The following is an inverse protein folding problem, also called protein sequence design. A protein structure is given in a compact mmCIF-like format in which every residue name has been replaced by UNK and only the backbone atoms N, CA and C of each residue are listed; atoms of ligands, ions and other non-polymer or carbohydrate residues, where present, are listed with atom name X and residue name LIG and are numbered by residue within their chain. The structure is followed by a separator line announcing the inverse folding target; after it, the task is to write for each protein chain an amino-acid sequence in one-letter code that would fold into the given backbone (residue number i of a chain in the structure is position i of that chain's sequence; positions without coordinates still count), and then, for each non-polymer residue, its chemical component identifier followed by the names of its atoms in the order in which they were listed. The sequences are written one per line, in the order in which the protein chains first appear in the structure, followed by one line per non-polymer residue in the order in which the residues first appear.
data_IF_110961190398
#
_entry.id   IF_110961190398
#
_cell.length_a   1.000
_cell.length_b   1.000
_cell.length_c   1.000
_cell.angle_alpha   90.00
_cell.angle_beta   90.00
_cell.angle_gamma   90.00
#
_symmetry.space_group_name_H-M   'P 1'
#
loop_
_entity.id
_entity.type
_entity.pdbx_description
1 polymer ?
#
# COMPACT_ATOMS: atom_id res chain seq x y z
N UNK A 1 14.11 21.79 -17.00
CA UNK A 1 13.49 20.45 -16.51
C UNK A 1 11.85 20.32 -16.44
N UNK A 2 11.30 21.69 -15.53
CA UNK A 2 10.05 21.08 -15.59
C UNK A 2 8.99 21.24 -17.06
N UNK A 3 9.27 22.09 -18.17
CA UNK A 3 8.77 22.63 -19.05
C UNK A 3 9.50 21.03 -20.00
N UNK A 4 10.47 20.40 -19.97
CA UNK A 4 10.85 18.91 -20.79
C UNK A 4 9.90 17.68 -20.10
N UNK A 5 9.34 17.59 -18.89
CA UNK A 5 8.62 16.64 -18.27
C UNK A 5 7.51 17.12 -18.76
N UNK A 6 6.88 17.87 -19.49
CA UNK A 6 5.45 18.26 -19.64
C UNK A 6 4.15 18.34 -18.48
N UNK A 7 4.56 18.36 -17.26
CA UNK A 7 3.79 18.22 -16.06
C UNK A 7 3.05 19.72 -15.89
N UNK A 8 1.69 19.98 -15.39
CA UNK A 8 0.57 20.50 -15.27
C UNK A 8 1.27 21.73 -13.82
N UNK A 9 0.53 22.96 -13.87
CA UNK A 9 0.50 23.04 -12.29
C UNK A 9 -0.53 22.54 -11.58
N UNK A 10 -1.74 22.08 -12.06
CA UNK A 10 -2.07 21.39 -10.95
C UNK A 10 -1.82 19.90 -10.69
N UNK A 11 -0.85 19.56 -11.20
CA UNK A 11 0.25 18.28 -10.64
C UNK A 11 1.14 18.43 -9.58
N UNK A 12 1.94 20.16 -10.09
CA UNK A 12 2.85 20.14 -9.41
C UNK A 12 2.14 20.51 -7.72
N UNK A 13 0.98 21.53 -7.90
CA UNK A 13 0.34 21.59 -6.34
C UNK A 13 0.06 20.05 -5.81
N UNK A 14 -0.70 19.33 -6.46
CA UNK A 14 -0.75 17.97 -6.17
C UNK A 14 0.51 17.69 -5.45
N UNK A 15 1.49 17.58 -5.89
CA UNK A 15 2.29 16.96 -5.48
C UNK A 15 3.30 17.43 -4.43
N UNK A 16 2.93 19.21 -4.38
CA UNK A 16 3.22 19.93 -3.17
C UNK A 16 2.54 19.56 -1.55
N UNK A 17 1.53 19.29 -2.09
CA UNK A 17 0.29 19.15 -0.87
C UNK A 17 0.16 17.77 -0.67
N UNK A 18 1.20 16.74 -0.99
CA UNK A 18 1.35 15.36 -0.59
C UNK A 18 2.19 15.41 0.75
N UNK A 19 2.34 16.25 1.57
CA UNK A 19 3.41 16.56 2.69
C UNK A 19 2.63 16.65 4.12
N UNK A 20 3.68 16.70 5.32
CA UNK A 20 2.96 17.31 6.34
C UNK A 20 3.41 18.61 6.90
N UNK A 21 4.50 18.61 6.59
CA UNK A 21 5.71 19.86 6.94
C UNK A 21 6.13 20.57 6.15
N UNK A 22 5.75 22.33 5.98
CA UNK A 22 5.68 23.49 5.09
C UNK A 22 6.81 24.06 5.44
N UNK A 23 8.12 24.30 4.60
CA UNK A 23 8.66 25.48 4.74
C UNK A 23 8.54 26.54 4.55
N UNK A 24 8.64 28.00 4.82
CA UNK A 24 8.47 29.36 4.00
C UNK A 24 8.29 29.29 2.56
N UNK A 25 9.57 28.94 1.69
CA UNK A 25 9.67 28.98 0.66
C UNK A 25 8.74 27.71 -0.07
N UNK A 26 8.47 26.64 0.48
CA UNK A 26 7.19 25.72 -0.05
C UNK A 26 5.71 26.48 -0.01
N UNK A 27 5.63 27.32 1.21
CA UNK A 27 4.30 27.72 0.82
C UNK A 27 3.96 28.45 0.09
N UNK A 28 5.28 29.48 -0.28
CA UNK A 28 5.12 30.89 -1.03
C UNK A 28 4.72 30.45 -2.65
N UNK A 29 5.82 28.98 -2.85
CA UNK A 29 5.63 28.23 -3.78
C UNK A 29 4.23 28.24 -4.52
N UNK A 30 3.50 27.18 -2.98
CA UNK A 30 2.38 26.60 -3.51
C UNK A 30 1.41 27.46 -3.33
N UNK A 31 1.24 28.53 -3.00
CA UNK A 31 0.26 30.21 -3.17
C UNK A 31 0.31 30.49 -5.10
N UNK A 32 1.62 30.71 -5.08
CA UNK A 32 1.49 31.01 -6.84
C UNK A 32 1.05 30.01 -7.38
N UNK A 33 1.52 29.09 -7.19
CA UNK A 33 0.50 27.60 -8.30
C UNK A 33 -0.89 27.43 -7.63
N UNK A 34 -1.45 27.83 -6.87
CA UNK A 34 -2.60 27.70 -6.59
C UNK A 34 -3.61 28.57 -6.98
N UNK A 35 -2.47 30.24 -7.28
CA UNK A 35 -3.39 31.07 -8.11
C UNK A 35 -3.53 30.88 -9.72
N UNK A 36 -2.02 29.85 -10.02
CA UNK A 36 -2.18 29.78 -11.31
C UNK A 36 -2.82 27.91 -11.98
N UNK A 37 -3.64 27.97 -10.87
CA UNK A 37 -4.45 26.46 -11.43
C UNK A 37 -5.60 26.72 -11.88
N UNK A 38 -6.02 26.36 -13.42
CA UNK A 38 -6.94 26.77 -14.27
C UNK A 38 -8.17 25.52 -14.12
N UNK A 39 -7.71 24.29 -13.67
CA UNK A 39 -8.82 23.01 -13.68
C UNK A 39 -8.34 22.52 -12.76
N UNK A 40 -9.68 23.00 -11.88
CA UNK A 40 -9.70 22.34 -10.22
C UNK A 40 -10.49 21.38 -10.11
N UNK A 41 -11.33 20.92 -11.46
CA UNK A 41 -12.15 19.26 -11.37
C UNK A 41 -11.01 18.38 -11.90
N UNK A 42 -9.84 18.73 -12.63
CA UNK A 42 -9.27 17.95 -13.21
C UNK A 42 -7.95 17.54 -11.75
N UNK A 43 -7.39 18.37 -10.79
CA UNK A 43 -7.12 18.75 -9.79
C UNK A 43 -7.73 17.77 -8.45
N UNK A 44 -9.12 17.63 -8.74
CA UNK A 44 -9.80 16.88 -8.05
C UNK A 44 -9.46 15.31 -8.31
N UNK A 45 -9.83 15.45 -9.40
CA UNK A 45 -10.06 13.99 -9.73
C UNK A 45 -9.11 12.99 -9.67
N UNK A 46 -8.06 13.65 -10.24
CA UNK A 46 -6.69 13.67 -9.66
C UNK A 46 -6.46 12.96 -8.37
N UNK A 47 -6.52 13.53 -7.56
CA UNK A 47 -6.28 13.94 -5.96
C UNK A 47 -6.74 12.64 -5.33
N UNK A 48 -8.48 12.59 -6.23
CA UNK A 48 -8.95 11.35 -5.63
C UNK A 48 -8.05 10.16 -6.31
N UNK A 49 -8.61 9.49 -7.40
CA UNK A 49 -7.75 8.90 -8.08
C UNK A 49 -6.49 8.36 -7.84
N UNK A 50 -5.83 9.01 -6.79
CA UNK A 50 -4.46 8.46 -6.49
C UNK A 50 -4.90 8.46 -4.72
N UNK A 51 -6.07 8.78 -4.31
CA UNK A 51 -6.22 8.50 -2.92
C UNK A 51 -5.47 9.33 -2.23
N UNK A 52 -5.50 10.67 -2.10
CA UNK A 52 -5.19 11.69 -1.74
C UNK A 52 -5.73 13.12 -0.98
N UNK A 53 -6.83 12.83 -1.72
CA UNK A 53 -7.70 14.29 -1.64
C UNK A 53 -8.24 14.31 -0.46
N UNK A 54 -7.68 13.65 0.88
CA UNK A 54 -8.01 13.94 2.34
C UNK A 54 -6.59 15.03 2.88
N UNK A 55 -6.03 13.92 2.59
CA UNK A 55 -4.59 14.90 3.00
C UNK A 55 -4.38 16.44 1.95
N UNK A 56 -4.86 16.41 0.63
CA UNK A 56 -4.83 17.52 0.58
C UNK A 56 -5.91 18.66 0.60
N UNK A 57 -6.97 18.13 0.98
CA UNK A 57 -8.01 19.19 1.48
C UNK A 57 -7.43 19.54 3.28
N UNK A 58 -7.06 18.68 4.05
CA UNK A 58 -6.24 19.26 5.23
C UNK A 58 -5.08 20.00 4.64
N UNK A 59 -4.47 20.19 3.64
CA UNK A 59 -3.24 20.85 3.43
C UNK A 59 -3.76 22.12 2.90
N UNK A 60 -4.62 22.04 2.29
CA UNK A 60 -5.67 23.33 1.83
C UNK A 60 -6.01 24.26 2.44
N UNK A 61 -6.52 23.55 3.54
CA UNK A 61 -7.31 24.43 4.87
C UNK A 61 -6.38 25.03 5.70
N UNK A 62 -4.77 23.49 6.65
CA UNK A 62 -4.32 24.12 6.95
C UNK A 62 -3.24 25.65 6.83
N UNK A 63 -3.17 25.74 5.04
CA UNK A 63 -1.79 26.73 4.18
C UNK A 63 -3.22 27.43 4.46
N UNK A 64 -4.47 27.97 4.04
CA UNK A 64 -5.43 29.37 4.06
C UNK A 64 -5.48 29.35 2.61
N UNK A 65 -5.41 28.06 1.64
CA UNK A 65 -5.74 28.11 0.26
C UNK A 65 -7.13 28.20 -0.55
N UNK A 66 -7.79 27.96 1.01
CA UNK A 66 -9.56 26.95 0.40
C UNK A 66 -10.49 27.99 -0.46
N UNK A 67 -10.12 29.62 0.00
CA UNK A 67 -10.13 30.80 -0.89
C UNK A 67 -9.77 30.84 -2.60
N UNK A 68 -8.92 30.27 -2.70
CA UNK A 68 -8.40 29.98 -4.12
C UNK A 68 -9.09 29.09 -4.82
N UNK A 69 -9.74 27.87 -4.26
CA UNK A 69 -10.25 26.66 -4.31
C UNK A 69 -12.04 27.26 -5.13
N UNK A 70 -12.50 26.36 -5.97
CA UNK A 70 -13.98 26.63 -6.56
C UNK A 70 -14.75 26.19 -5.38
N UNK A 71 -15.97 26.50 -4.63
CA UNK A 71 -16.86 25.97 -3.59
C UNK A 71 -17.19 24.82 -4.09
N UNK A 72 -17.31 23.71 -5.26
CA UNK A 72 -17.92 22.65 -5.37
C UNK A 72 -17.06 21.60 -5.14
N UNK A 73 -15.38 22.36 -5.63
CA UNK A 73 -14.57 21.02 -5.32
C UNK A 73 -13.53 21.52 -3.87
N UNK A 74 -14.19 22.44 -3.25
CA UNK A 74 -14.01 22.29 -2.02
C UNK A 74 -14.35 21.54 -1.20
N UNK A 75 -15.87 21.18 -1.28
CA UNK A 75 -17.07 20.19 -0.97
C UNK A 75 -16.64 19.10 -1.64
N UNK A 76 -16.07 18.29 -2.57
CA UNK A 76 -15.75 17.41 -2.82
C UNK A 76 -14.75 16.70 -2.50
N UNK A 77 -13.98 17.51 -1.66
CA UNK A 77 -12.61 17.62 -1.26
C UNK A 77 -12.72 17.11 0.06
N UNK A 78 -13.44 17.68 0.62
CA UNK A 78 -14.40 17.91 2.47
C UNK A 78 -15.02 16.41 2.82
N UNK A 79 -15.77 16.14 1.49
CA UNK A 79 -16.40 14.81 1.82
C UNK A 79 -15.77 13.85 1.86
N UNK A 80 -14.59 13.92 0.63
CA UNK A 80 -13.55 12.35 0.89
C UNK A 80 -12.66 12.55 2.14
N UNK A 81 -12.21 13.98 2.72
CA UNK A 81 -11.89 13.62 3.67
C UNK A 81 -12.30 13.01 5.08
N UNK A 82 -14.09 13.55 4.51
CA UNK A 82 -15.01 12.80 6.08
C UNK A 82 -15.17 11.39 5.80
N UNK A 83 -15.31 11.26 4.30
CA UNK A 83 -15.69 9.46 3.92
C UNK A 83 -14.14 8.86 4.32
N UNK A 84 -13.06 9.60 4.11
CA UNK A 84 -11.82 8.66 4.80
C UNK A 84 -11.77 8.57 6.37
N UNK A 85 -11.99 9.52 7.27
CA UNK A 85 -12.03 9.66 8.93
C UNK A 85 -12.95 8.80 9.09
N UNK A 86 -14.59 8.79 8.85
CA UNK A 86 -15.22 7.83 9.52
C UNK A 86 -14.73 6.08 8.99
N UNK A 87 -14.14 5.66 7.96
CA UNK A 87 -14.05 4.56 7.58
C UNK A 87 -12.48 4.28 8.75
N UNK A 88 -11.76 4.79 8.34
CA UNK A 88 -10.54 4.55 9.15
C UNK A 88 -10.41 4.42 10.93
N UNK A 89 -11.63 5.20 11.60
CA UNK A 89 -12.51 5.44 12.43
C UNK A 89 -13.23 4.01 13.08
N UNK A 90 -13.96 3.58 11.96
CA UNK A 90 -14.26 2.43 12.18
C UNK A 90 -13.18 1.24 11.83
N UNK A 91 -11.85 1.26 11.38
CA UNK A 91 -10.90 0.41 10.91
C UNK A 91 -10.60 0.06 11.63
N UNK A 92 -10.18 1.45 13.06
CA UNK A 92 -9.57 1.31 14.22
C UNK A 92 -10.48 0.39 15.45
N UNK A 93 -11.91 0.63 15.08
CA UNK A 93 -12.77 0.16 16.54
C UNK A 93 -12.48 -1.09 15.45
N UNK A 94 -12.42 -1.41 14.72
CA UNK A 94 -12.13 -3.08 14.67
C UNK A 94 -11.05 -3.79 14.66
N UNK A 95 -10.50 -3.27 14.15
CA UNK A 95 -8.74 -3.96 14.43
C UNK A 95 -8.40 -3.87 16.15
N UNK A 96 -8.93 -3.26 17.00
CA UNK A 96 -9.24 -3.57 18.53
C UNK A 96 -9.91 -4.39 19.12
N UNK A 97 -10.57 -4.92 18.25
CA UNK A 97 -11.62 -6.57 18.53
C UNK A 97 -10.56 -7.16 17.82
N UNK A 98 -9.58 -7.11 16.74
CA UNK A 98 -8.51 -8.67 16.28
C UNK A 98 -7.89 -8.50 17.14
N UNK A 99 -7.25 -7.35 17.60
CA UNK A 99 -5.92 -7.47 19.00
C UNK A 99 -6.30 -8.28 20.28
N UNK A 100 -7.65 -7.72 20.45
CA UNK A 100 -8.38 -8.41 21.89
C UNK A 100 -8.20 -9.86 21.98
N UNK A 101 -8.60 -10.49 20.36
CA UNK A 101 -8.43 -11.86 20.26
C UNK A 101 -7.15 -11.87 20.14
N UNK A 102 -6.45 -11.66 19.54
CA UNK A 102 -4.59 -12.22 19.24
C UNK A 102 -3.86 -12.21 20.39
N UNK A 103 -4.10 -10.97 21.49
CA UNK A 103 -3.23 -10.54 22.62
C UNK A 103 -3.96 -12.16 23.75
N UNK A 104 -5.27 -12.41 23.57
CA UNK A 104 -5.38 -13.24 24.82
C UNK A 104 -4.31 -15.14 24.52
N UNK A 105 -4.41 -14.52 23.31
CA UNK A 105 -3.71 -16.03 22.99
C UNK A 105 -2.15 -16.01 22.44
N UNK A 106 -1.40 -14.53 23.25
CA UNK A 106 -0.03 -13.85 23.16
C UNK A 106 0.53 -14.04 21.95
N UNK A 107 -0.44 -14.02 20.47
CA UNK A 107 0.37 -13.48 19.42
C UNK A 107 0.36 -11.93 19.40
N UNK A 108 1.73 -12.00 18.95
CA UNK A 108 2.23 -10.65 18.76
C UNK A 108 2.05 -10.21 17.37
N UNK A 109 1.37 -9.22 17.01
CA UNK A 109 0.82 -8.42 15.74
C UNK A 109 1.31 -7.08 15.74
N UNK A 110 1.56 -6.96 14.44
CA UNK A 110 2.33 -5.68 14.17
C UNK A 110 1.55 -4.93 12.97
N UNK A 111 1.23 -3.80 13.08
CA UNK A 111 0.51 -3.35 12.54
C UNK A 111 1.68 -3.11 10.86
N UNK A 112 0.26 -2.89 9.61
CA UNK A 112 1.71 -2.52 8.67
C UNK A 112 0.37 -1.47 7.81
N UNK A 113 1.65 -0.41 6.45
CA UNK A 113 0.96 0.34 5.94
C UNK A 113 -0.05 1.47 6.44
N UNK A 114 -1.10 1.47 6.30
CA UNK A 114 -2.32 2.63 6.27
C UNK A 114 -2.17 2.89 7.96
N UNK A 115 -2.57 2.10 8.63
CA UNK A 115 -2.94 2.36 9.98
C UNK A 115 -1.91 2.17 11.06
N UNK A 116 -0.53 1.76 10.41
CA UNK A 116 0.81 1.75 11.01
C UNK A 116 1.11 3.42 11.09
N UNK A 117 0.87 3.98 9.54
CA UNK A 117 1.06 5.08 9.41
C UNK A 117 0.14 6.51 9.93
N UNK A 118 -0.71 5.74 9.76
CA UNK A 118 -1.61 6.76 10.60
C UNK A 118 -1.61 7.66 11.95
N UNK A 119 -0.84 6.34 13.03
CA UNK A 119 -0.71 6.17 14.43
C UNK A 119 0.69 6.55 14.49
N UNK A 120 1.59 6.71 13.80
CA UNK A 120 2.96 6.87 13.75
C UNK A 120 3.02 8.32 13.35
N UNK A 121 2.75 8.59 11.71
CA UNK A 121 3.39 9.98 11.29
C UNK A 121 2.05 11.15 11.05
N UNK A 122 1.01 10.38 10.32
CA UNK A 122 -0.07 11.57 10.23
C UNK A 122 -1.00 11.98 11.53
N UNK A 123 -0.86 11.23 12.75
CA UNK A 123 -1.28 11.81 14.17
C UNK A 123 -2.47 12.29 14.11
N UNK A 124 -3.48 12.33 12.75
CA UNK A 124 -4.62 12.66 13.04
C UNK A 124 -5.60 11.68 11.75
N UNK A 125 -6.56 11.19 12.46
CA UNK A 125 -6.97 10.17 11.72
C UNK A 125 -7.80 10.23 10.23
N UNK A 126 -7.85 10.13 8.92
CA UNK A 126 -8.34 10.20 7.74
C UNK A 126 -7.84 10.54 6.89
N UNK A 127 -6.36 11.21 7.50
CA UNK A 127 -5.55 11.93 5.90
C UNK A 127 -5.17 11.13 5.34
N UNK A 128 -4.61 9.96 5.56
CA UNK A 128 -4.36 8.62 4.99
C UNK A 128 -5.66 7.09 4.58
N UNK A 129 -6.11 7.73 2.83
CA UNK A 129 -7.53 6.75 3.14
C UNK A 129 -6.58 5.61 3.00
N UNK A 130 -7.64 3.90 3.99
CA UNK A 130 -7.44 2.99 3.59
C UNK A 130 -8.79 1.97 3.12
N UNK A 131 -8.53 1.15 2.80
CA UNK A 131 -9.69 0.19 2.60
C UNK A 131 -9.64 -0.88 3.15
N UNK A 132 -8.59 -1.71 3.90
CA UNK A 132 -8.31 -2.44 4.73
C UNK A 132 -7.31 -2.56 5.94
N UNK A 133 -7.01 -3.30 6.07
CA UNK A 133 -6.18 -3.35 7.59
C UNK A 133 -5.15 -4.41 7.43
N UNK A 134 -3.67 -4.25 7.06
CA UNK A 134 -2.75 -4.95 7.04
C UNK A 134 -1.86 -5.31 8.49
N UNK A 135 -2.14 -6.91 9.21
CA UNK A 135 -0.85 -7.06 9.95
C UNK A 135 0.17 -8.27 9.72
N UNK A 136 1.24 -8.19 9.93
CA UNK A 136 2.06 -8.93 9.91
C UNK A 136 2.26 -9.99 11.72
N UNK A 137 1.87 -11.35 11.52
CA UNK A 137 1.94 -11.92 13.05
C UNK A 137 3.06 -12.85 11.84
N UNK A 138 3.50 -13.77 12.92
CA UNK A 138 5.06 -14.92 12.59
C UNK A 138 4.24 -15.94 12.04
N UNK A 139 5.04 -16.55 11.14
CA UNK A 139 4.84 -17.44 10.16
C UNK A 139 4.26 -18.85 11.02
N UNK A 140 4.85 -19.15 12.23
CA UNK A 140 4.16 -20.11 12.95
C UNK A 140 2.88 -19.90 13.15
N UNK A 141 2.62 -18.85 14.06
CA UNK A 141 1.12 -18.03 14.66
C UNK A 141 -0.04 -17.79 13.26
N UNK A 142 0.38 -17.44 12.21
CA UNK A 142 -0.32 -17.04 11.26
C UNK A 142 -2.07 -18.19 10.83
N UNK A 143 -1.61 -19.29 10.74
CA UNK A 143 -2.89 -20.15 10.41
C UNK A 143 -3.82 -20.70 12.23
N UNK A 144 -3.11 -19.97 13.47
CA UNK A 144 -3.52 -19.97 14.71
C UNK A 144 -4.39 -18.90 14.88
N UNK A 145 -3.88 -17.59 14.56
CA UNK A 145 -4.51 -16.46 14.74
C UNK A 145 -5.94 -16.36 13.42
N UNK A 146 -5.76 -16.82 11.92
CA UNK A 146 -6.93 -16.94 11.57
C UNK A 146 -7.86 -17.77 11.78
N UNK A 147 -8.19 -18.84 12.48
CA UNK A 147 -8.89 -19.80 13.03
C UNK A 147 -9.23 -18.57 14.39
N UNK A 148 -9.14 -18.53 15.11
CA UNK A 148 -9.08 -17.69 15.85
C UNK A 148 -10.32 -16.29 15.90
N UNK A 149 -9.78 -15.54 14.34
CA UNK A 149 -10.66 -15.03 13.84
C UNK A 149 -11.63 -15.67 13.60
N UNK A 150 -11.45 -16.42 12.85
CA UNK A 150 -12.60 -17.12 12.07
C UNK A 150 -13.47 -17.51 13.12
N UNK A 151 -13.63 -17.56 14.11
CA UNK A 151 -14.40 -19.05 15.49
C UNK A 151 -15.11 -17.49 16.37
N UNK A 152 -14.49 -16.19 16.31
CA UNK A 152 -15.27 -15.21 16.60
C UNK A 152 -16.01 -13.94 15.51
N UNK A 153 -16.02 -14.73 14.62
CA UNK A 153 -17.49 -14.35 13.31
C UNK A 153 -16.83 -13.27 12.30
N UNK A 154 -15.06 -14.07 11.96
CA UNK A 154 -14.65 -12.92 10.87
C UNK A 154 -14.62 -14.19 9.76
N UNK A 155 -15.26 -13.85 8.61
CA UNK A 155 -14.93 -14.56 7.09
C UNK A 155 -14.11 -14.31 6.48
N UNK A 156 -13.84 -15.70 6.01
CA UNK A 156 -13.10 -15.80 4.75
C UNK A 156 -13.42 -15.38 3.50
N UNK A 157 -12.72 -15.12 2.08
CA UNK A 157 -13.48 -15.45 0.92
C UNK A 157 -12.86 -16.90 0.34
N UNK A 158 -14.14 -17.35 0.12
CA UNK A 158 -14.13 -18.76 -0.37
C UNK A 158 -12.28 -18.85 -1.28
N UNK A 159 -11.75 -20.16 -0.28
CA UNK A 159 -10.63 -21.10 -0.98
C UNK A 159 -10.70 -20.77 -2.64
N UNK A 160 -9.96 -20.56 -3.45
CA UNK A 160 -10.14 -21.22 -4.54
C UNK A 160 -10.02 -22.37 -5.33
N UNK A 161 -9.44 -23.15 -4.07
CA UNK A 161 -9.39 -24.58 -4.70
C UNK A 161 -9.19 -25.17 -2.94
N UNK A 162 -9.08 -26.41 -3.04
CA UNK A 162 -9.09 -27.30 -1.62
C UNK A 162 -7.59 -27.63 -2.07
N UNK A 163 -7.37 -28.22 -3.28
CA UNK A 163 -5.93 -28.34 -3.52
C UNK A 163 -4.56 -27.10 -3.02
N UNK A 164 -5.08 -25.80 -2.81
CA UNK A 164 -4.63 -24.72 -2.49
C UNK A 164 -4.69 -24.84 -0.53
N UNK A 165 -5.42 -25.15 0.39
CA UNK A 165 -4.99 -25.14 1.47
C UNK A 165 -4.06 -25.80 2.02
N UNK A 166 -3.66 -26.50 1.78
CA UNK A 166 -2.59 -27.35 2.66
C UNK A 166 -1.04 -26.39 2.17
N UNK A 167 -0.86 -25.30 1.14
CA UNK A 167 -0.12 -24.67 0.57
C UNK A 167 -0.23 -23.10 0.65
N UNK A 168 -1.36 -22.55 1.28
CA UNK A 168 -1.78 -21.56 0.90
C UNK A 168 -0.95 -20.69 1.82
N UNK A 169 -0.11 -21.05 3.08
CA UNK A 169 0.80 -20.46 3.45
C UNK A 169 2.27 -20.10 3.04
N UNK A 170 2.67 -21.28 1.91
CA UNK A 170 3.84 -21.28 0.95
C UNK A 170 4.23 -20.70 -0.07
N UNK A 171 2.57 -19.96 -0.76
CA UNK A 171 2.77 -19.34 -1.98
C UNK A 171 1.83 -17.46 -1.66
N UNK A 172 2.63 -16.32 -1.92
CA UNK A 172 2.33 -15.51 -1.24
C UNK A 172 2.45 -15.09 -0.22
N UNK A 173 2.07 -13.40 0.13
CA UNK A 173 2.88 -12.90 1.61
C UNK A 173 1.84 -12.42 2.49
N UNK A 174 0.28 -12.79 2.33
CA UNK A 174 -0.61 -13.01 3.30
C UNK A 174 -1.67 -14.26 3.36
N UNK A 175 -2.36 -14.68 4.12
CA UNK A 175 -3.91 -15.48 4.00
C UNK A 175 -4.93 -14.58 3.43
N UNK A 176 -5.31 -15.35 3.12
CA UNK A 176 -7.01 -15.01 2.55
C UNK A 176 -7.52 -13.63 3.42
N UNK A 177 -8.15 -12.97 2.79
CA UNK A 177 -8.84 -11.77 3.62
C UNK A 177 -10.06 -12.15 4.43
N UNK A 178 -10.02 -11.58 5.68
CA UNK A 178 -10.95 -11.70 6.92
C UNK A 178 -11.46 -10.63 6.79
N UNK A 179 -12.89 -11.06 6.85
CA UNK A 179 -14.27 -9.43 6.89
C UNK A 179 -15.23 -10.20 7.54
N UNK A 180 -15.55 -8.50 8.58
CA UNK A 180 -16.61 -9.16 9.30
C UNK A 180 -16.98 -7.12 9.78
N UNK A 181 -18.42 -7.05 9.45
CA UNK A 181 -19.51 -5.83 9.64
C UNK A 181 -18.61 -4.89 8.49
N UNK A 182 -18.04 -5.06 7.01
CA UNK A 182 -17.55 -4.61 6.09
C UNK A 182 -16.23 -3.95 6.64
N UNK A 183 -15.57 -3.79 7.28
CA UNK A 183 -14.44 -4.18 8.11
C UNK A 183 -13.29 -5.62 7.10
N UNK A 184 -11.88 -5.37 6.50
CA UNK A 184 -11.34 -6.45 5.90
C UNK A 184 -9.84 -5.86 6.91
N UNK A 185 -9.16 -7.37 7.29
CA UNK A 185 -8.24 -7.40 7.70
C UNK A 185 -7.48 -8.59 6.76
N UNK A 186 -6.38 -8.46 6.20
CA UNK A 186 -5.00 -9.61 6.19
C UNK A 186 -3.89 -9.63 6.84
N UNK A 187 -4.12 -10.63 7.13
CA UNK A 187 -3.14 -11.25 7.84
C UNK A 187 -1.85 -11.84 7.10
N UNK A 188 -0.71 -11.08 7.19
CA UNK A 188 0.70 -11.28 6.97
C UNK A 188 1.40 -12.09 7.43
N UNK A 189 2.73 -12.95 6.60
CA UNK A 189 3.40 -14.26 7.50
C UNK A 189 4.99 -13.77 6.95
N UNK A 190 4.49 -12.65 5.72
CA UNK A 190 5.52 -12.15 4.97
C UNK A 190 5.39 -11.11 4.51
N UNK A 191 6.52 -10.36 4.33
CA UNK A 191 6.04 -8.58 3.49
C UNK A 191 6.00 -8.50 2.11
N UNK A 192 7.03 -9.89 1.31
CA UNK A 192 6.64 -9.91 0.21
C UNK A 192 7.11 -11.36 -0.25
N UNK A 193 6.05 -11.95 -1.30
CA UNK A 193 6.51 -13.33 -1.73
C UNK A 193 6.59 -14.45 -0.88
N UNK A 194 6.67 -15.63 -1.49
CA UNK A 194 7.04 -16.41 -0.33
C UNK A 194 8.51 -17.24 -0.27
N UNK A 195 9.32 -16.77 0.75
CA UNK A 195 10.74 -17.22 1.31
C UNK A 195 10.64 -15.96 2.24
N UNK A 196 11.97 -17.06 2.68
CA UNK A 196 12.43 -16.04 4.01
C UNK A 196 13.14 -14.78 3.91
N UNK A 197 12.19 -13.45 3.89
CA UNK A 197 12.48 -12.27 3.64
C UNK A 197 13.22 -11.97 5.24
N UNK A 198 14.77 -11.34 4.71
CA UNK A 198 15.37 -10.78 5.89
C UNK A 198 14.88 -9.69 6.08
N UNK A 199 13.92 -8.83 5.53
CA UNK A 199 13.28 -7.38 5.28
C UNK A 199 12.06 -7.80 6.67
N UNK A 200 11.60 -9.07 6.40
CA UNK A 200 9.90 -9.92 7.36
C UNK A 200 10.52 -9.55 8.70
N UNK A 201 11.84 -10.83 8.82
CA UNK A 201 12.25 -10.29 9.91
C UNK A 201 12.72 -9.18 10.69
N UNK A 202 13.33 -8.40 10.19
CA UNK A 202 13.99 -7.58 10.53
C UNK A 202 12.84 -6.43 11.20
N UNK A 203 11.40 -6.21 10.02
CA UNK A 203 10.71 -5.85 10.72
C UNK A 203 10.06 -6.03 11.90
N UNK A 204 9.75 -7.42 11.99
CA UNK A 204 9.10 -8.08 12.93
C UNK A 204 9.86 -8.11 14.54
N UNK A 205 10.93 -8.16 14.00
CA UNK A 205 11.89 -7.86 15.69
C UNK A 205 12.24 -6.69 16.16
N UNK A 206 12.26 -5.91 15.20
CA UNK A 206 12.46 -4.27 15.45
C UNK A 206 11.26 -3.76 15.83
N UNK A 207 10.42 -4.16 15.94
CA UNK A 207 8.86 -3.28 16.00
C UNK A 207 8.81 -3.03 17.37
N UNK A 208 8.52 -1.80 17.54
CA UNK A 208 8.02 -1.03 18.65
C UNK A 208 6.41 -0.88 19.34
N UNK A 209 6.75 -1.50 20.40
CA UNK A 209 5.22 -1.43 21.45
C UNK A 209 3.92 -0.22 20.54
N UNK A 210 2.89 -0.10 21.01
CA UNK A 210 1.96 0.10 20.98
C UNK A 210 0.47 0.33 21.22
N UNK A 211 -0.47 0.84 21.27
CA UNK A 211 -1.99 0.49 21.61
C UNK A 211 -2.84 1.18 20.36
N UNK A 212 -3.73 0.45 20.28
CA UNK A 212 -5.04 0.35 19.57
C UNK A 212 -6.15 0.28 20.61
N UNK A 213 -6.89 1.44 20.32
CA UNK A 213 -8.10 1.15 21.51
C UNK A 213 -7.79 0.10 22.74
N UNK A 214 -6.82 0.71 23.48
CA UNK A 214 -6.42 0.01 24.73
C UNK A 214 -5.93 -1.84 24.55
N UNK A 215 -6.02 -2.03 23.43
CA UNK A 215 -5.06 -2.81 22.77
C UNK A 215 -4.00 -2.98 22.67
N UNK A 216 -3.01 -3.78 23.22
CA UNK A 216 -1.53 -4.08 22.91
C UNK A 216 -1.22 -4.35 21.46
N UNK A 217 -0.44 -3.38 20.58
CA UNK A 217 0.37 -3.88 18.86
C UNK A 217 1.34 -3.41 18.78
N UNK A 218 1.99 -3.47 17.55
CA UNK A 218 3.46 -3.15 17.43
C UNK A 218 3.31 -2.03 16.19
N UNK A 219 4.29 -1.19 16.28
CA UNK A 219 4.20 -0.66 14.70
C UNK A 219 5.91 -0.81 13.84
N UNK A 220 6.19 -0.59 12.80
CA UNK A 220 7.47 -1.22 12.19
C UNK A 220 8.52 0.32 12.93
N UNK A 221 9.79 0.27 13.48
CA UNK A 221 10.79 0.93 13.52
C UNK A 221 11.12 1.79 11.96
N UNK A 222 11.18 3.13 11.79
CA UNK A 222 10.57 3.74 11.28
C UNK A 222 11.63 3.34 9.59
N UNK A 223 12.77 3.34 10.04
CA UNK A 223 14.03 2.67 8.80
C UNK A 223 13.76 1.78 8.13
N UNK A 224 13.25 0.65 8.84
CA UNK A 224 13.08 -1.05 8.86
C UNK A 224 11.46 -0.24 7.63
N UNK A 225 10.44 0.46 8.04
CA UNK A 225 9.32 0.65 7.64
C UNK A 225 9.72 1.27 6.32
N UNK A 226 10.09 2.22 6.20
CA UNK A 226 10.66 3.15 4.65
C UNK A 226 10.88 2.08 4.06
N UNK A 227 11.76 1.19 3.72
CA UNK A 227 12.48 0.22 2.89
C UNK A 227 11.39 -0.75 2.94
N UNK A 228 10.34 -1.10 3.62
CA UNK A 228 9.32 -1.89 3.46
C UNK A 228 8.75 -0.63 2.68
N UNK A 229 7.86 0.35 2.38
CA UNK A 229 7.17 0.90 1.70
C UNK A 229 7.93 1.16 0.32
N UNK A 230 9.07 1.63 -0.08
CA UNK A 230 9.80 1.33 -0.98
C UNK A 230 9.88 0.48 -1.75
N UNK A 231 9.80 -1.07 -1.04
CA UNK A 231 9.93 -2.00 -1.97
C UNK A 231 8.47 -2.17 -2.49
N UNK A 232 7.25 -2.27 -1.43
CA UNK A 232 5.76 -2.14 -1.64
C UNK A 232 5.26 -1.43 -2.58
N UNK A 233 5.73 0.14 -2.74
CA UNK A 233 5.62 0.86 -4.09
C UNK A 233 6.57 0.48 -5.10
N UNK A 234 7.54 -0.28 -5.47
CA UNK A 234 7.89 -0.61 -6.35
C UNK A 234 7.13 -1.78 -6.78
N UNK A 235 6.33 -2.75 -5.88
CA UNK A 235 5.92 -4.16 -6.21
C UNK A 235 4.48 -3.35 -7.26
N UNK A 236 3.65 -2.29 -6.77
CA UNK A 236 2.60 -1.67 -7.23
C UNK A 236 2.75 -0.96 -8.75
N UNK A 237 3.75 -0.83 -8.75
CA UNK A 237 4.27 -0.25 -10.05
C UNK A 237 4.76 -1.20 -10.83
N UNK A 238 5.13 -1.82 -10.70
CA UNK A 238 5.64 -3.37 -11.45
C UNK A 238 4.33 -4.13 -11.82
N UNK A 239 3.47 -4.14 -10.93
CA UNK A 239 1.95 -4.57 -11.60
C UNK A 239 1.08 -3.44 -11.96
N UNK A 240 1.64 -2.37 -12.21
CA UNK A 240 0.94 -1.17 -13.25
C UNK A 240 -0.34 -0.38 -12.09
N UNK A 241 -0.30 -0.51 -10.30
CA UNK A 241 -1.10 -0.21 -9.76
C UNK A 241 -0.74 1.09 -8.94
N UNK A 242 0.23 1.83 -9.28
CA UNK A 242 1.00 2.81 -8.68
C UNK A 242 0.25 4.03 -8.24
N UNK A 243 0.26 4.47 -7.30
CA UNK A 243 -0.83 5.86 -6.69
C UNK A 243 0.46 6.71 -6.08
N UNK A 244 -0.20 7.95 -6.21
CA UNK A 244 0.76 9.26 -4.99
C UNK A 244 0.61 9.20 -4.01
N UNK A 245 -0.60 8.41 -3.56
CA UNK A 245 -0.36 8.05 -2.18
C UNK A 245 0.70 7.14 -1.91
N UNK A 246 1.62 6.37 -2.37
CA UNK A 246 2.04 5.58 -2.17
C UNK A 246 3.77 6.33 -1.64
N UNK A 247 3.87 7.17 -2.72
CA UNK A 247 5.37 8.32 -2.73
C UNK A 247 4.77 9.14 -1.44
N UNK A 248 3.11 9.59 -1.24
CA UNK A 248 3.15 10.50 -0.30
C UNK A 248 3.45 9.37 1.00
N UNK A 249 3.80 8.49 1.03
CA UNK A 249 3.53 7.51 2.55
C UNK A 249 5.15 8.19 2.65
N UNK A 250 5.90 7.90 1.69
CA UNK A 250 7.62 7.79 1.75
C UNK A 250 7.74 9.28 1.78
N UNK A 251 7.66 10.37 1.86
CA UNK A 251 7.74 11.81 1.74
C UNK A 251 7.07 11.63 3.40
N UNK A 252 6.23 11.58 3.30
CA UNK A 252 5.34 12.06 5.10
C UNK A 252 6.45 11.30 6.41
N UNK A 253 7.25 10.00 5.90
CA UNK A 253 7.67 9.16 7.13
C UNK A 253 9.17 9.73 7.19
N UNK A 254 10.02 10.32 5.40
CA UNK A 254 11.13 11.43 5.90
C UNK A 254 10.98 12.83 6.32
N UNK A 255 9.53 13.21 6.18
CA UNK A 255 9.57 14.41 6.96
C UNK A 255 9.77 14.66 8.63
N UNK A 256 8.71 13.13 8.83
CA UNK A 256 8.53 13.02 10.42
C UNK A 256 9.81 12.13 11.26
N UNK A 257 10.73 11.08 10.54
CA UNK A 257 11.84 10.60 10.68
C UNK A 257 13.57 10.42 9.82
N UNK A 258 13.11 11.86 9.40
CA UNK A 258 14.35 12.14 8.68
C UNK A 258 15.67 11.68 9.11
N UNK A 259 16.13 12.37 10.21
CA UNK A 259 17.31 11.80 11.00
C UNK A 259 17.37 10.39 11.31
N UNK A 260 16.48 9.49 11.63
CA UNK A 260 16.21 8.18 11.83
C UNK A 260 16.46 6.80 10.24
N UNK A 261 15.77 7.66 9.47
CA UNK A 261 16.06 7.08 8.17
C UNK A 261 16.74 7.23 7.31
N UNK A 262 17.50 8.42 7.27
CA UNK A 262 18.59 8.63 6.71
C UNK A 262 20.00 8.54 7.29
N UNK A 263 20.48 7.45 7.94
CA UNK A 263 21.77 7.54 8.49
C UNK A 263 22.56 6.23 7.37
N UNK A 264 23.48 6.11 7.66
CA UNK A 264 24.31 4.77 6.81
C UNK A 264 23.77 3.89 6.87
N UNK A 265 23.47 2.85 7.96
CA UNK A 265 22.58 1.64 8.36
C UNK A 265 21.36 1.64 6.68
N UNK A 266 20.78 2.58 6.79
CA UNK A 266 20.09 2.80 5.27
C UNK A 266 20.04 1.74 4.07
N UNK A 267 21.57 2.29 3.90
CA UNK A 267 21.94 1.86 2.44
C UNK A 267 22.55 0.33 2.93
N UNK A 268 23.11 -0.01 4.31
CA UNK A 268 23.76 -1.56 4.34
C UNK A 268 22.42 -2.30 4.47
N UNK A 269 20.93 -2.11 5.26
CA UNK A 269 19.62 -2.69 5.30
C UNK A 269 19.36 -2.96 4.10
N UNK A 270 19.20 -1.77 3.06
CA UNK A 270 19.14 -1.59 1.76
C UNK A 270 19.56 -2.91 1.16
N UNK A 271 21.17 -3.09 0.91
CA UNK A 271 21.88 -3.62 0.10
C UNK A 271 21.32 -5.39 1.17
N UNK A 272 21.41 -5.67 2.57
CA UNK A 272 21.32 -7.45 2.43
C UNK A 272 19.98 -7.14 2.54
N UNK A 273 18.91 -6.57 2.07
CA UNK A 273 17.52 -6.82 1.27
C UNK A 273 17.44 -7.30 -0.32
N UNK A 274 18.68 -6.40 -0.79
CA UNK A 274 18.64 -6.64 -2.03
C UNK A 274 17.78 -5.74 -2.91
N UNK A 275 18.00 -4.38 -2.67
CA UNK A 275 17.09 -3.11 -2.63
C UNK A 275 17.97 -2.43 -3.19
N UNK A 276 19.32 -1.87 -3.31
CA UNK A 276 19.97 -0.70 -3.27
C UNK A 276 19.34 -0.21 -4.18
N UNK A 277 19.61 -0.74 -5.43
CA UNK A 277 18.26 -0.06 -6.76
C UNK A 277 16.87 0.38 -6.73
N UNK A 278 16.41 -0.04 -6.15
CA UNK A 278 15.05 -0.55 -5.80
C UNK A 278 14.87 1.03 -5.08
N UNK A 279 15.94 1.22 -3.90
CA UNK A 279 15.92 2.53 -3.15
C UNK A 279 16.53 3.48 -3.93
N UNK A 280 17.11 3.55 -4.24
CA UNK A 280 17.84 4.58 -5.43
C UNK A 280 16.94 5.39 -6.59
N UNK A 281 16.19 4.20 -6.99
CA UNK A 281 14.76 4.81 -8.14
C UNK A 281 13.86 5.60 -7.45
N UNK A 282 13.73 5.52 -6.14
CA UNK A 282 12.30 5.62 -5.46
C UNK A 282 12.64 7.36 -4.55
N UNK A 283 13.91 7.15 -4.27
CA UNK A 283 14.54 8.63 -4.05
C UNK A 283 14.81 9.62 -4.86
N UNK A 284 14.87 9.46 -6.10
CA UNK A 284 14.95 10.17 -7.05
C UNK A 284 13.90 11.21 -7.54
N UNK A 285 12.88 10.46 -7.91
CA UNK A 285 11.74 11.57 -7.54
C UNK A 285 11.19 12.65 -6.65
N UNK A 286 11.78 11.57 -5.30
CA UNK A 286 11.45 12.30 -4.41
C UNK A 286 12.38 13.66 -3.64
N UNK A 287 13.39 13.73 -4.54
CA UNK A 287 14.89 14.52 -4.97
C UNK A 287 14.26 15.69 -5.58
N UNK A 288 13.82 15.01 -6.82
CA UNK A 288 13.84 15.88 -8.16
C UNK A 288 12.13 16.51 -8.98
N UNK A 289 11.40 15.86 -7.70
CA UNK A 289 9.66 16.08 -7.85
C UNK A 289 9.42 16.99 -6.93
N UNK A 290 9.81 16.40 -5.78
CA UNK A 290 8.70 16.98 -4.29
C UNK A 290 9.78 17.64 -3.62
N UNK A 291 11.14 18.30 -4.33
CA UNK A 291 12.35 19.32 -3.74
C UNK A 291 12.75 18.39 -2.38
N UNK A 292 12.96 17.51 -1.97
CA UNK A 292 13.39 16.63 -0.45
C UNK A 292 15.17 16.84 -1.11
N UNK A 293 15.43 17.60 0.25
CA UNK A 293 16.47 17.78 0.14
C UNK A 293 17.35 16.40 1.13
N UNK A 294 18.12 15.76 0.27
CA UNK A 294 19.24 14.67 1.11
C UNK A 294 20.41 15.16 1.36
N UNK A 295 21.17 14.30 2.21
CA UNK A 295 22.49 14.42 2.72
C UNK A 295 23.63 13.91 1.35
N UNK A 296 24.69 14.39 1.32
CA UNK A 296 25.47 14.86 0.29
C UNK A 296 25.57 12.84 -0.43
N UNK A 297 25.74 11.87 0.67
CA UNK A 297 26.09 10.41 0.13
C UNK A 297 25.01 9.78 -0.43
N UNK A 298 24.09 10.38 0.26
CA UNK A 298 22.21 10.13 -0.12
C UNK A 298 22.14 10.29 -2.05
N UNK A 299 22.86 11.38 -2.19
CA UNK A 299 22.64 12.17 -3.67
C UNK A 299 23.80 11.58 -4.59
N UNK A 300 24.86 11.09 -4.05
CA UNK A 300 25.83 10.21 -4.50
C UNK A 300 25.49 8.58 -4.98
N UNK A 301 24.87 8.18 -3.74
CA UNK A 301 23.73 6.99 -3.88
C UNK A 301 22.92 7.27 -4.99
N UNK A 302 22.23 7.51 -5.35
CA UNK A 302 20.82 8.32 -6.50
C UNK A 302 21.46 8.08 -7.49
N UNK A 303 22.33 9.04 -7.44
CA UNK A 303 23.56 9.07 -9.11
C UNK A 303 24.28 8.20 -9.16
N UNK A 304 24.33 7.24 -8.46
CA UNK A 304 25.29 5.87 -8.90
C UNK A 304 24.47 5.21 -9.89
N UNK A 305 23.34 4.90 -9.39
CA UNK A 305 21.64 3.88 -9.76
C UNK A 305 21.06 4.73 -10.79
N UNK A 306 21.25 5.84 -11.01
CA UNK A 306 20.45 6.96 -11.79
C UNK A 306 20.04 5.67 -13.19
N UNK A 307 18.31 5.86 -13.82
CA UNK A 307 17.90 5.28 -14.89
C UNK A 307 17.01 6.17 -15.04
N UNK A 308 17.13 6.71 -16.61
CA UNK A 308 16.55 7.65 -17.53
C UNK A 308 15.35 7.63 -17.52
N UNK A 309 14.70 6.63 -17.56
CA UNK A 309 13.24 6.68 -17.52
C UNK A 309 12.51 6.53 -16.20
N UNK A 310 13.16 6.57 -14.83
CA UNK A 310 12.64 6.90 -13.77
C UNK A 310 11.63 7.93 -13.59
N UNK A 311 12.07 9.23 -13.71
CA UNK A 311 11.10 10.42 -13.55
C UNK A 311 10.33 9.84 -14.70
N UNK A 312 10.26 9.66 -16.07
CA UNK A 312 9.19 9.57 -17.08
C UNK A 312 8.45 8.99 -16.30
N UNK A 313 9.02 7.73 -16.34
CA UNK A 313 7.66 6.61 -15.62
C UNK A 313 6.56 7.18 -14.41
N UNK A 314 7.52 7.95 -13.20
CA UNK A 314 6.49 8.36 -12.12
C UNK A 314 5.41 9.44 -12.84
N UNK A 315 6.06 9.96 -13.86
CA UNK A 315 5.26 11.02 -14.23
C UNK A 315 3.88 10.97 -15.27
N UNK A 316 4.34 9.47 -15.98
CA UNK A 316 3.34 8.57 -16.54
C UNK A 316 2.28 8.21 -15.62
N UNK A 317 2.43 7.58 -14.17
CA UNK A 317 1.50 7.13 -13.37
C UNK A 317 1.00 8.46 -12.24
N UNK A 318 1.40 9.63 -12.80
CA UNK A 318 0.65 10.36 -12.12
C UNK A 318 0.15 11.19 -12.78
N UNK A 319 0.12 10.95 -14.27
CA UNK A 319 -0.64 11.51 -15.24
C UNK A 319 -2.46 10.74 -15.15
N UNK A 320 -2.11 8.90 -15.13
CA UNK A 320 -2.53 8.45 -15.47
C UNK A 320 -2.90 7.15 -14.75
N UNK A 321 -3.36 7.43 -13.42
CA UNK A 321 -3.57 5.95 -12.67
C UNK A 321 -4.13 4.89 -12.36
N UNK A 322 -5.23 5.15 -13.20
CA UNK A 322 -6.36 4.19 -13.75
C UNK A 322 -6.07 3.26 -14.90
N UNK A 323 -5.83 3.45 -16.30
CA UNK A 323 -5.36 3.51 -17.49
C UNK A 323 -4.17 2.18 -17.21
N UNK A 324 -3.69 2.00 -16.32
CA UNK A 324 -2.62 0.88 -16.94
C UNK A 324 -3.46 -0.35 -16.75
N UNK A 325 -3.03 -1.63 -18.19
CA UNK A 325 -3.63 -2.91 -17.43
C UNK A 325 -2.53 -3.80 -16.65
N UNK A 326 -3.52 -4.46 -15.95
CA UNK A 326 -2.78 -5.14 -14.61
C UNK A 326 -1.71 -6.36 -15.61
N UNK A 327 -0.79 -6.91 -15.16
CA UNK A 327 -0.03 -7.99 -15.57
C UNK A 327 -0.79 -8.48 -15.79
N UNK A 328 -0.68 -9.41 -17.01
CA UNK A 328 -1.13 -10.49 -17.92
C UNK A 328 -1.52 -12.03 -16.88
N UNK A 329 -2.93 -12.36 -16.55
CA UNK A 329 -3.02 -13.70 -15.68
C UNK A 329 -1.97 -14.77 -16.27
N UNK A 330 -1.06 -15.03 -17.32
CA UNK A 330 -0.33 -15.89 -17.49
C UNK A 330 1.02 -15.76 -16.44
N UNK A 331 1.13 -14.36 -16.79
CA UNK A 331 2.37 -13.94 -16.08
C UNK A 331 2.26 -14.22 -14.51
N UNK A 332 1.01 -13.85 -13.98
CA UNK A 332 0.79 -14.08 -12.16
C UNK A 332 0.91 -15.16 -12.00
N UNK A 333 0.68 -16.03 -13.18
CA UNK A 333 0.57 -17.60 -12.81
C UNK A 333 2.48 -18.43 -12.46
N UNK A 334 2.84 -17.85 -14.08
CA UNK A 334 3.85 -18.50 -14.10
C UNK A 334 4.98 -17.64 -12.88
N UNK A 335 4.67 -16.21 -12.14
CA UNK A 335 5.24 -15.99 -10.74
C UNK A 335 5.12 -16.71 -9.48
N UNK A 336 3.89 -16.73 -9.47
CA UNK A 336 3.37 -17.89 -8.12
C UNK A 336 3.98 -19.24 -8.23
N UNK A 337 4.34 -20.23 -9.17
CA UNK A 337 4.30 -21.01 -9.74
C UNK A 337 6.05 -21.67 -9.52
N UNK A 338 6.66 -20.13 -9.89
CA UNK A 338 8.02 -20.16 -9.31
C UNK A 338 8.14 -20.03 -7.93
N UNK A 339 7.35 -19.19 -6.90
CA UNK A 339 7.47 -19.03 -5.63
C UNK A 339 7.09 -20.35 -5.01
N UNK A 340 6.26 -21.02 -5.38
CA UNK A 340 5.94 -22.40 -4.69
C UNK A 340 7.59 -23.30 -4.98
N UNK A 341 7.43 -24.17 -3.37
CA UNK A 341 8.78 -24.80 -3.03
C UNK A 341 8.51 -26.17 -3.11
N UNK A 342 9.39 -26.76 -4.18
CA UNK A 342 8.67 -28.37 -4.03
C UNK A 342 7.99 -29.09 -4.81
N UNK A 343 8.49 -30.18 -5.78
CA UNK A 343 7.61 -30.61 -7.01
C UNK A 343 6.09 -31.22 -6.16
N UNK A 344 5.84 -32.16 -5.32
CA UNK A 344 4.61 -31.91 -4.94
C UNK A 344 3.49 -30.26 -4.87
N UNK A 345 4.05 -30.12 -4.33
CA UNK A 345 3.69 -28.38 -4.04
C UNK A 345 3.24 -27.84 -5.36
N UNK A 346 3.85 -27.51 -6.13
CA UNK A 346 3.72 -27.14 -7.43
C UNK A 346 2.61 -27.77 -7.90
N UNK A 347 2.69 -29.27 -8.06
CA UNK A 347 1.62 -30.14 -8.52
C UNK A 347 0.35 -29.48 -7.84
N UNK A 348 0.10 -29.49 -6.41
CA UNK A 348 -1.01 -29.04 -5.90
C UNK A 348 -1.61 -27.35 -5.91
N UNK A 349 -0.46 -26.83 -6.26
CA UNK A 349 -0.72 -25.63 -7.36
C UNK A 349 -1.56 -25.61 -8.50
N UNK A 350 -0.57 -26.05 -9.36
CA UNK A 350 -1.19 -26.42 -10.59
C UNK A 350 -2.89 -26.80 -10.85
N UNK A 351 -3.15 -28.20 -9.71
CA UNK A 351 -4.80 -28.57 -9.78
C UNK A 351 -5.27 -27.91 -8.95
N UNK A 352 -4.84 -26.61 -8.18
CA UNK A 352 -5.44 -25.82 -7.33
C UNK A 352 -6.24 -24.55 -8.20
N UNK A 353 -5.32 -24.25 -9.71
CA UNK A 353 -5.85 -23.36 -10.48
C UNK A 353 -6.63 -24.11 -11.80
N UNK A 354 -6.72 -25.08 -11.85
CA UNK A 354 -7.00 -26.17 -12.76
C UNK A 354 -8.84 -26.23 -12.04
N UNK A 355 -9.31 -27.01 -10.68
CA UNK A 355 -9.96 -27.44 -10.01
C UNK A 355 -10.50 -25.75 -8.97
N UNK A 356 -10.59 -24.79 -9.14
CA UNK A 356 -11.52 -24.17 -8.27
C UNK A 356 -12.52 -24.54 -7.25
N UNK A 357 -12.98 -23.98 -6.27
CA UNK A 357 -14.54 -24.50 -5.83
C UNK A 357 -15.49 -24.16 -6.55
N UNK A 358 -16.71 -24.65 -6.60
CA UNK A 358 -17.95 -24.02 -7.07
C UNK A 358 -18.07 -22.29 -5.97
N UNK A 359 -17.76 -22.72 -4.72
CA UNK A 359 -18.08 -21.03 -4.01
C UNK A 359 -17.53 -20.31 -4.78
N UNK A 360 -15.77 -20.62 -5.03
CA UNK A 360 -15.40 -19.60 -5.84
C UNK A 360 -16.17 -19.14 -7.19
N UNK A 361 -15.93 -20.03 -8.03
CA UNK A 361 -16.38 -19.83 -9.19
C UNK A 361 -18.09 -19.13 -9.11
N UNK A 362 -18.79 -19.51 -8.01
CA UNK A 362 -20.22 -18.50 -8.54
C UNK A 362 -19.74 -17.28 -7.63
N UNK A 363 -18.95 -16.52 -6.69
CA UNK A 363 -18.33 -15.15 -6.59
C UNK A 363 -17.63 -14.72 -7.35
N UNK A 364 -16.57 -15.36 -8.34
CA UNK A 364 -16.07 -14.72 -9.29
C UNK A 364 -16.57 -14.26 -10.87
N UNK A 365 -17.69 -15.16 -10.92
CA UNK A 365 -18.06 -15.23 -12.42
C UNK A 365 -19.96 -14.70 -11.92
N UNK A 366 -20.27 -14.09 -11.08
CA UNK A 366 -21.61 -13.50 -9.96
C UNK A 366 -22.60 -14.89 -10.59
N UNK A 367 -22.37 -15.97 -10.36
CA UNK A 367 -23.10 -17.25 -10.76
C UNK A 367 -24.73 -17.56 -9.93
N UNK A 368 -26.02 -17.18 -9.99
CA UNK A 368 -26.91 -17.22 -9.10
C UNK A 368 -26.84 -18.85 -8.98
N UNK A 369 -26.44 -19.90 -9.18
CA UNK A 369 -26.95 -21.15 -9.15
C UNK A 369 -25.20 -21.98 -9.71
N UNK A 370 -25.39 -22.89 -9.03
CA UNK A 370 -24.29 -24.23 -8.88
C UNK A 370 -24.31 -24.83 -10.27
N UNK A 371 -25.39 -24.91 -11.46
CA UNK A 371 -24.91 -25.77 -12.37
C UNK A 371 -24.31 -24.38 -13.79
N UNK A 372 -25.12 -23.22 -13.15
CA UNK A 372 -24.22 -22.04 -14.27
C UNK A 372 -22.59 -21.65 -13.65
N UNK A 373 -22.09 -22.19 -12.27
CA UNK A 373 -21.05 -21.70 -11.90
C UNK A 373 -19.87 -23.30 -12.83
N UNK A 374 -20.67 -24.65 -12.87
CA UNK A 374 -20.42 -25.55 -13.32
C UNK A 374 -19.81 -25.67 -14.91
N UNK A 375 -20.90 -24.14 -15.78
CA UNK A 375 -20.83 -24.08 -17.09
C UNK A 375 -19.32 -23.13 -17.31
N UNK A 376 -18.68 -22.68 -16.13
CA UNK A 376 -17.37 -21.69 -16.73
C UNK A 376 -16.28 -22.47 -16.51
N UNK A 377 -15.94 -23.85 -15.93
CA UNK A 377 -15.23 -24.65 -16.19
C UNK A 377 -14.33 -24.54 -17.06
N UNK A 378 -15.00 -24.84 -18.37
CA UNK A 378 -14.42 -25.29 -19.92
C UNK A 378 -14.18 -23.28 -20.66
N UNK A 379 -15.06 -22.62 -20.05
CA UNK A 379 -14.50 -21.54 -20.57
C UNK A 379 -13.36 -20.85 -19.87
N UNK A 380 -12.96 -20.73 -18.92
CA UNK A 380 -11.93 -20.80 -17.80
C UNK A 380 -10.93 -21.55 -18.17
N UNK A 381 -10.74 -23.11 -18.41
CA UNK A 381 -9.65 -23.33 -19.16
C UNK A 381 -9.41 -23.27 -20.34
N UNK A 382 -10.10 -22.59 -21.00
CA UNK A 382 -9.70 -22.35 -22.62
C UNK A 382 -9.58 -20.76 -22.92
N UNK A 383 -9.11 -20.31 -21.62
CA UNK A 383 -9.42 -18.56 -21.48
C UNK A 383 -10.20 -17.51 -21.90
N UNK A 384 -11.78 -18.11 -22.12
CA UNK A 384 -12.40 -17.31 -22.45
C UNK A 384 -13.19 -16.48 -21.61
N UNK A 385 -13.21 -16.43 -20.27
CA UNK A 385 -13.32 -15.85 -19.40
C UNK A 385 -12.22 -14.92 -18.24
#
# INVERSE_FOLDING_TARGET
MKSDLNIRDEEILLLGLCRISFGVEVKVMLNALAETVTDWNYFFNLANAHGVAALVYHNLEKLGFLNLVPGEVTESLRNAMMVSLSRNAGNEEAMGEVLRILNREHIKTVLLKGLALELTVFGNRGLRQMTDVDVLVSRDDCMKARKLLMENGFESFPVKSLFLKPIIADFGKHLPTLIKNGFAVELHHELFGAGKNVLTRMLYNTSIETEVNGEKSFVPEAQIFFLYLVKHLYLHEMNNESQLRLYADLVVLIEKYGDEILNYDLLLYASQAGMSQILAWRLEPLRDLWGISFPGWINEFIDKWYHPDSINRFVFFLKSPKDNPPPGKRWKYRHNLREVRGIHRKFLYILGEIFPTIGFMKKRYNCKSTLMALLYYPARWFGLV
#
